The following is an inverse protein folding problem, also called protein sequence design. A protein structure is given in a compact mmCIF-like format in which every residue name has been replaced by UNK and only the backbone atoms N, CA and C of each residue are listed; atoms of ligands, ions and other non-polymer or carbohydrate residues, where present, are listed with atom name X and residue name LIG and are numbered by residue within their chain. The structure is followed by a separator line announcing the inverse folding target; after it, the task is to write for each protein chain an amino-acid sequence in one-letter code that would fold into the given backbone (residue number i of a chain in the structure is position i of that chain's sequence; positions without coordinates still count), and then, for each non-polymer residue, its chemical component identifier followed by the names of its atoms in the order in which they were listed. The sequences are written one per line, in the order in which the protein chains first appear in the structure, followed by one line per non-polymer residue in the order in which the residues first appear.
data_IF_618153229120
#
_entry.id   IF_618153229120
#
_cell.length_a   1.000
_cell.length_b   1.000
_cell.length_c   1.000
_cell.angle_alpha   90.00
_cell.angle_beta   90.00
_cell.angle_gamma   90.00
#
_symmetry.space_group_name_H-M   'P 1'
#
loop_
_entity.id
_entity.type
_entity.pdbx_description
1 polymer ?
#
# COMPACT_ATOMS: atom_id res chain seq x y z
N UNK A 1 56.77 -20.85 13.56
CA UNK A 1 55.67 -19.80 14.35
C UNK A 1 54.91 -19.49 13.13
N UNK A 2 55.46 -19.07 11.98
CA UNK A 2 54.99 -18.58 10.69
C UNK A 2 53.39 -19.51 10.20
N UNK A 3 53.74 -20.65 10.49
CA UNK A 3 52.50 -21.80 10.05
C UNK A 3 51.43 -21.93 10.74
N UNK A 4 51.45 -20.95 12.11
CA UNK A 4 50.32 -20.93 12.80
C UNK A 4 49.67 -19.86 12.87
N UNK A 5 50.03 -18.64 12.04
CA UNK A 5 49.44 -17.93 12.11
C UNK A 5 48.89 -17.54 10.39
N UNK A 6 48.86 -18.32 9.45
CA UNK A 6 48.56 -18.75 8.25
C UNK A 6 47.20 -19.41 8.47
N UNK A 7 46.87 -20.16 9.01
CA UNK A 7 45.89 -21.40 9.55
C UNK A 7 44.64 -20.25 10.44
N UNK A 8 44.80 -19.36 10.97
CA UNK A 8 44.39 -18.47 11.97
C UNK A 8 43.52 -18.01 10.60
N UNK A 9 44.10 -17.06 10.39
CA UNK A 9 43.88 -16.38 9.30
C UNK A 9 42.34 -16.91 8.63
N UNK A 10 42.87 -18.18 7.72
CA UNK A 10 41.99 -18.78 7.40
C UNK A 10 40.40 -19.10 8.18
N UNK A 11 40.61 -19.61 9.37
CA UNK A 11 40.09 -19.41 10.10
C UNK A 11 38.58 -18.68 10.69
N UNK A 12 39.68 -17.52 10.38
CA UNK A 12 38.70 -16.29 11.20
C UNK A 12 37.99 -15.68 9.47
N UNK A 13 39.23 -15.75 8.40
CA UNK A 13 37.84 -15.93 6.76
C UNK A 13 36.56 -16.41 6.99
N UNK A 14 36.82 -17.73 7.33
CA UNK A 14 35.69 -19.26 7.47
C UNK A 14 34.53 -18.62 8.25
N UNK A 15 34.76 -17.51 9.37
CA UNK A 15 33.77 -17.15 10.40
C UNK A 15 32.91 -15.74 9.95
N UNK A 16 33.04 -15.22 8.89
CA UNK A 16 32.82 -14.06 8.11
C UNK A 16 32.53 -14.80 7.02
N UNK A 17 32.15 -15.76 6.50
CA UNK A 17 31.61 -16.33 5.25
C UNK A 17 30.42 -16.73 5.45
N UNK A 18 29.99 -16.43 6.47
CA UNK A 18 28.33 -16.84 6.64
C UNK A 18 27.09 -15.41 6.28
N UNK A 19 28.08 -14.24 6.13
CA UNK A 19 27.05 -13.41 5.22
C UNK A 19 26.56 -14.27 4.37
N UNK A 20 25.17 -14.85 4.55
CA UNK A 20 24.46 -15.19 3.46
C UNK A 20 24.06 -14.54 2.40
N UNK A 21 24.62 -14.48 1.26
CA UNK A 21 24.52 -14.02 -0.14
C UNK A 21 22.98 -14.96 -0.40
N UNK A 22 22.35 -14.40 0.61
CA UNK A 22 20.67 -14.74 0.15
C UNK A 22 20.57 -14.81 -1.82
N UNK A 23 20.21 -15.81 -2.10
CA UNK A 23 20.18 -15.62 -3.42
C UNK A 23 18.68 -15.56 -3.78
N UNK A 24 18.24 -15.05 -4.94
CA UNK A 24 17.09 -13.84 -4.78
C UNK A 24 15.96 -14.75 -5.06
N UNK A 25 16.13 -16.02 -4.73
CA UNK A 25 15.01 -16.84 -4.34
C UNK A 25 14.97 -17.21 -2.84
N UNK A 26 15.82 -16.98 -2.15
CA UNK A 26 15.38 -16.74 -0.83
C UNK A 26 14.82 -15.58 0.18
N UNK A 27 14.88 -14.64 -0.89
CA UNK A 27 14.11 -13.20 -1.04
C UNK A 27 12.58 -13.42 -0.77
N UNK A 28 11.56 -12.88 0.00
CA UNK A 28 10.58 -13.16 -0.10
C UNK A 28 9.50 -12.91 -1.14
N UNK A 29 10.52 -11.88 -1.68
CA UNK A 29 9.64 -11.40 -3.29
C UNK A 29 9.38 -12.56 -4.18
N UNK A 30 10.10 -13.75 -4.77
CA UNK A 30 10.21 -15.24 -4.74
C UNK A 30 8.37 -15.46 -4.62
N UNK A 31 7.61 -15.34 -3.77
CA UNK A 31 6.29 -15.18 -2.73
C UNK A 31 5.12 -14.38 -3.85
N UNK A 32 5.63 -13.77 -4.46
CA UNK A 32 5.03 -12.20 -4.73
C UNK A 32 4.35 -13.01 -6.46
N UNK A 33 3.24 -12.97 -6.70
CA UNK A 33 2.34 -13.10 -8.25
C UNK A 33 2.66 -12.02 -9.10
N UNK A 34 2.54 -12.83 -10.51
CA UNK A 34 3.56 -12.15 -11.00
C UNK A 34 2.54 -10.76 -11.77
N UNK A 35 1.45 -10.79 -11.65
CA UNK A 35 0.13 -9.62 -11.93
C UNK A 35 0.29 -8.67 -10.45
N UNK A 36 0.97 -8.07 -9.66
CA UNK A 36 1.59 -7.61 -8.66
C UNK A 36 1.15 -6.49 -9.52
N UNK A 37 0.32 -5.66 -8.68
CA UNK A 37 0.19 -4.08 -9.46
C UNK A 37 1.67 -3.24 -9.11
N UNK A 38 2.02 -3.26 -8.07
CA UNK A 38 3.13 -2.73 -7.05
C UNK A 38 3.72 -3.60 -6.22
N UNK A 39 5.38 -3.18 -6.15
CA UNK A 39 5.85 -4.02 -4.86
C UNK A 39 6.77 -2.45 -4.32
N UNK A 40 7.10 -2.95 -2.80
CA UNK A 40 7.82 -2.34 -1.76
C UNK A 40 8.80 -3.30 -0.98
N UNK A 41 9.90 -3.15 -0.70
CA UNK A 41 10.53 -4.19 0.03
C UNK A 41 11.46 -3.88 0.76
N UNK A 42 11.89 -4.27 2.08
CA UNK A 42 12.80 -3.58 2.99
C UNK A 42 13.56 -4.79 3.44
N UNK A 43 14.68 -4.66 2.83
CA UNK A 43 15.51 -6.13 2.59
C UNK A 43 16.39 -6.11 4.01
N UNK A 44 16.94 -7.06 4.64
CA UNK A 44 18.13 -6.83 6.01
C UNK A 44 17.94 -5.66 6.51
N UNK A 45 16.70 -5.50 7.39
CA UNK A 45 16.65 -4.45 8.14
C UNK A 45 17.36 -4.28 9.02
N UNK A 46 17.98 -4.71 10.17
CA UNK A 46 18.95 -5.08 11.33
C UNK A 46 19.93 -4.79 10.51
N UNK A 47 20.72 -5.36 10.12
CA UNK A 47 21.80 -4.86 8.80
C UNK A 47 22.00 -3.24 9.04
N UNK A 48 20.77 -3.10 7.94
CA UNK A 48 20.54 -1.76 7.46
C UNK A 48 20.64 -0.24 9.07
N UNK A 49 19.76 -0.92 9.89
CA UNK A 49 19.78 -0.39 11.34
C UNK A 49 21.21 0.13 11.90
N UNK A 50 21.91 -1.51 12.31
CA UNK A 50 23.17 -1.58 12.94
C UNK A 50 24.12 -0.53 12.08
N UNK A 51 24.24 -0.77 10.46
CA UNK A 51 25.20 0.40 9.81
C UNK A 51 24.80 1.46 9.98
N UNK A 52 23.60 2.29 10.16
CA UNK A 52 23.12 3.89 10.31
C UNK A 52 23.71 3.72 11.77
N UNK A 53 22.94 3.00 13.02
CA UNK A 53 23.41 3.24 14.71
C UNK A 53 24.84 3.51 15.05
N UNK A 54 25.45 2.77 14.22
CA UNK A 54 27.01 2.47 14.64
C UNK A 54 27.62 3.62 14.04
N UNK A 55 27.01 4.09 12.85
CA UNK A 55 28.02 5.37 11.75
C UNK A 55 28.85 6.29 12.92
N UNK A 56 29.42 7.00 11.80
CA UNK A 56 30.20 8.14 12.49
C UNK A 56 29.23 9.39 12.47
N UNK A 57 28.69 9.69 10.92
CA UNK A 57 27.47 10.18 10.54
C UNK A 57 26.57 10.83 11.79
N UNK A 58 25.74 9.14 11.97
CA UNK A 58 24.39 9.28 12.66
C UNK A 58 25.38 9.66 14.67
N UNK A 59 26.62 9.32 14.68
CA UNK A 59 27.19 9.74 15.92
C UNK A 59 26.92 11.09 16.22
N UNK A 60 27.62 11.84 15.05
CA UNK A 60 27.64 13.42 14.85
C UNK A 60 26.47 13.95 14.57
N UNK A 61 25.80 13.48 14.43
CA UNK A 61 23.96 14.30 14.49
C UNK A 61 23.29 14.00 15.61
N UNK A 62 23.74 12.56 16.85
CA UNK A 62 23.43 13.00 17.86
C UNK A 62 23.91 13.53 18.64
N UNK A 63 25.02 14.50 18.02
CA UNK A 63 26.32 15.32 19.46
C UNK A 63 24.96 16.76 18.83
N UNK A 64 24.66 16.70 17.92
CA UNK A 64 23.81 18.72 17.73
C UNK A 64 23.23 18.36 18.72
N UNK A 65 23.06 20.02 19.61
CA UNK A 65 22.26 20.26 20.43
C UNK A 65 20.60 20.24 20.37
N UNK A 66 20.63 20.89 19.07
CA UNK A 66 19.18 20.61 18.83
C UNK A 66 18.45 18.96 19.22
N UNK A 67 19.29 17.92 18.67
CA UNK A 67 19.06 16.54 18.46
C UNK A 67 19.25 16.18 19.82
N UNK A 68 19.61 16.62 20.45
CA UNK A 68 20.16 16.18 22.01
C UNK A 68 18.93 16.78 22.41
N UNK A 69 18.47 17.73 22.67
CA UNK A 69 16.96 18.37 23.26
C UNK A 69 16.23 17.55 23.14
N UNK A 70 15.84 16.93 21.53
CA UNK A 70 14.89 16.35 21.56
C UNK A 70 14.64 15.03 21.63
N UNK A 71 15.66 14.38 21.73
CA UNK A 71 15.96 13.11 22.02
C UNK A 71 15.39 13.30 23.31
N UNK A 72 15.98 13.90 24.53
CA UNK A 72 15.74 14.51 25.70
C UNK A 72 14.51 14.62 25.95
N UNK A 73 13.80 15.19 25.26
CA UNK A 73 12.19 15.88 25.09
C UNK A 73 11.39 14.67 25.18
N UNK A 74 11.47 13.49 23.84
CA UNK A 74 11.18 12.43 23.93
C UNK A 74 10.97 11.19 24.87
N UNK A 75 12.23 11.28 25.60
CA UNK A 75 12.72 10.73 26.66
C UNK A 75 11.91 10.74 27.65
N UNK A 76 11.77 12.03 28.20
CA UNK A 76 10.86 12.88 29.01
C UNK A 76 9.27 12.47 28.86
N UNK A 77 8.85 12.42 27.00
CA UNK A 77 7.54 12.25 26.80
C UNK A 77 7.24 10.52 27.05
N UNK A 78 7.73 9.58 26.94
CA UNK A 78 8.01 8.31 27.28
C UNK A 78 7.72 8.11 28.89
N UNK A 79 7.95 8.56 29.69
CA UNK A 79 7.96 8.01 31.03
C UNK A 79 6.59 8.99 31.73
N UNK A 80 5.93 10.18 30.82
CA UNK A 80 4.48 10.31 31.45
C UNK A 80 3.86 9.17 31.34
N UNK A 81 2.94 9.34 32.21
CA UNK A 81 1.51 9.18 32.79
C UNK A 81 0.40 8.82 31.62
N UNK A 82 -0.30 7.94 31.57
CA UNK A 82 -1.41 8.60 29.78
C UNK A 82 -0.42 8.20 28.81
N UNK A 83 0.52 8.60 28.23
CA UNK A 83 0.96 8.39 26.78
C UNK A 83 1.39 7.35 26.36
N UNK A 84 0.76 7.07 24.75
CA UNK A 84 0.74 5.87 24.37
C UNK A 84 1.86 5.11 24.12
N UNK A 85 3.10 5.37 24.35
CA UNK A 85 4.43 4.82 24.33
C UNK A 85 4.07 3.93 25.85
N UNK A 86 4.07 5.76 26.53
CA UNK A 86 3.77 4.68 28.55
C UNK A 86 3.18 3.29 28.38
N UNK A 87 2.20 2.92 27.80
CA UNK A 87 1.05 1.98 27.57
C UNK A 87 1.53 1.02 26.68
N UNK A 88 2.51 1.43 25.53
CA UNK A 88 3.27 0.42 25.15
C UNK A 88 3.97 -0.42 25.79
N UNK A 89 5.51 0.34 26.08
CA UNK A 89 6.18 0.05 27.23
C UNK A 89 5.71 -1.43 28.47
N UNK A 90 4.67 -0.52 29.25
CA UNK A 90 4.02 -1.78 29.82
C UNK A 90 3.80 -2.76 29.68
N UNK A 91 2.86 -2.94 28.41
CA UNK A 91 1.91 -4.15 27.46
C UNK A 91 3.15 -5.11 27.43
N UNK A 92 4.86 -4.40 27.00
CA UNK A 92 5.92 -4.76 26.10
C UNK A 92 6.15 -5.24 27.57
N UNK A 93 6.14 -5.46 29.07
CA UNK A 93 6.74 -5.58 30.21
C UNK A 93 6.10 -7.37 30.50
N UNK A 94 4.80 -7.42 30.11
CA UNK A 94 3.92 -8.70 30.10
C UNK A 94 4.46 -9.60 30.13
N UNK A 95 5.08 -10.80 30.73
CA UNK A 95 5.56 -12.36 30.62
C UNK A 95 5.23 -12.78 29.45
N UNK A 96 3.57 -12.59 29.52
CA UNK A 96 2.68 -12.99 28.60
C UNK A 96 2.60 -12.68 27.16
N UNK A 97 3.46 -11.51 26.86
CA UNK A 97 3.70 -11.31 25.64
C UNK A 97 5.36 -10.79 24.92
N UNK A 98 6.42 -11.21 25.76
CA UNK A 98 7.74 -11.47 25.26
C UNK A 98 7.61 -12.50 24.30
N UNK A 99 6.83 -13.42 23.60
CA UNK A 99 7.22 -14.12 22.94
C UNK A 99 6.95 -13.35 22.14
N UNK A 100 5.96 -12.85 21.66
CA UNK A 100 5.16 -11.96 21.07
C UNK A 100 5.98 -10.64 20.19
N UNK A 101 6.63 -10.27 21.50
CA UNK A 101 7.64 -8.57 20.79
C UNK A 101 8.51 -9.48 20.34
N UNK A 102 9.48 -10.35 20.81
CA UNK A 102 10.39 -11.35 20.35
C UNK A 102 10.22 -11.23 18.46
N UNK A 103 9.29 -11.78 18.38
CA UNK A 103 8.44 -12.35 16.92
C UNK A 103 8.01 -11.31 16.11
N UNK A 104 7.11 -9.76 16.44
CA UNK A 104 7.40 -8.85 15.78
C UNK A 104 8.92 -8.00 15.94
N UNK A 105 9.83 -8.22 16.73
CA UNK A 105 10.79 -7.63 16.53
C UNK A 105 11.87 -8.16 15.52
N UNK A 106 11.79 -9.67 15.77
CA UNK A 106 12.50 -10.47 14.23
C UNK A 106 11.67 -10.28 12.90
N UNK A 107 10.04 -10.12 13.12
CA UNK A 107 9.80 -9.83 11.67
C UNK A 107 9.66 -8.17 10.90
N UNK A 108 10.38 -6.90 11.81
CA UNK A 108 10.83 -6.13 11.44
C UNK A 108 12.02 -5.70 10.97
N UNK A 109 12.60 -6.77 11.92
CA UNK A 109 14.14 -6.36 11.93
C UNK A 109 14.54 -7.37 10.38
N UNK A 110 14.36 -8.44 9.59
CA UNK A 110 14.27 -9.16 8.80
C UNK A 110 14.09 -8.39 7.60
N UNK A 111 13.83 -9.32 6.43
CA UNK A 111 12.86 -8.86 5.17
C UNK A 111 11.22 -8.67 5.20
N UNK A 112 11.11 -7.71 4.73
CA UNK A 112 9.39 -6.97 4.92
C UNK A 112 9.00 -6.90 3.31
N UNK A 113 8.00 -7.16 2.55
CA UNK A 113 7.57 -6.47 1.26
C UNK A 113 5.98 -6.31 1.48
N UNK A 114 5.21 -5.50 0.97
CA UNK A 114 3.92 -4.77 0.73
C UNK A 114 3.85 -4.76 -1.07
N UNK A 115 2.83 -5.41 -1.36
CA UNK A 115 2.69 -5.69 -2.75
C UNK A 115 1.31 -5.73 -2.91
N UNK A 116 0.48 -4.92 -3.92
CA UNK A 116 -1.05 -4.72 -4.63
C UNK A 116 -1.11 -5.30 -5.35
N UNK A 117 -2.61 -5.84 -5.67
CA UNK A 117 -2.32 -7.04 -6.56
C UNK A 117 -2.89 -5.79 -7.79
N UNK A 118 -3.66 -6.47 -9.13
CA UNK A 118 -4.33 -5.68 -10.19
C UNK A 118 -5.30 -4.76 -9.99
N UNK A 119 -6.01 -4.96 -8.73
CA UNK A 119 -7.18 -4.71 -8.05
C UNK A 119 -7.07 -3.02 -7.46
N UNK A 120 -5.47 -2.62 -7.53
CA UNK A 120 -4.87 -1.31 -7.77
C UNK A 120 -5.16 -0.57 -9.19
N UNK A 121 -5.23 -1.47 -10.35
CA UNK A 121 -4.87 -0.55 -11.13
C UNK A 121 -6.19 -0.54 -12.17
N UNK A 122 -7.61 -1.20 -11.39
CA UNK A 122 -9.26 -0.63 -11.37
C UNK A 122 -9.28 0.22 -10.26
N UNK A 123 -8.95 0.24 -9.07
CA UNK A 123 -8.77 1.22 -7.66
C UNK A 123 -8.30 2.46 -8.84
N UNK A 124 -7.02 2.71 -9.27
CA UNK A 124 -6.51 3.82 -9.34
C UNK A 124 -6.92 3.87 -10.22
N UNK A 125 -7.74 3.64 -11.70
CA UNK A 125 -8.72 4.69 -12.65
C UNK A 125 -10.04 5.17 -12.00
N UNK A 126 -10.48 4.95 -10.95
CA UNK A 126 -11.24 5.01 -10.39
C UNK A 126 -11.27 6.53 -9.59
N UNK A 127 -9.84 6.40 -9.00
CA UNK A 127 -9.45 7.51 -8.32
C UNK A 127 -8.86 8.82 -9.22
N UNK A 128 -8.58 8.27 -10.14
CA UNK A 128 -8.05 9.23 -11.16
C UNK A 128 -9.34 10.21 -11.86
N UNK A 129 -10.45 9.14 -12.00
CA UNK A 129 -11.45 9.70 -12.19
C UNK A 129 -12.33 11.04 -11.34
N UNK A 130 -12.09 10.21 -10.04
CA UNK A 130 -12.73 11.13 -9.25
C UNK A 130 -11.95 12.69 -8.63
N UNK A 131 -10.45 12.20 -9.05
CA UNK A 131 -9.62 13.66 -8.90
C UNK A 131 -9.68 14.54 -9.98
N UNK A 132 -9.92 13.98 -11.17
CA UNK A 132 -10.48 14.99 -12.58
C UNK A 132 -12.10 15.60 -12.10
N UNK A 133 -12.80 14.82 -11.67
CA UNK A 133 -14.28 15.38 -11.15
C UNK A 133 -13.91 16.88 -10.02
N UNK A 134 -13.52 16.47 -9.28
CA UNK A 134 -12.91 17.03 -7.83
C UNK A 134 -11.87 18.15 -8.62
N UNK A 135 -10.98 17.84 -9.82
CA UNK A 135 -10.63 19.59 -10.48
C UNK A 135 -11.18 20.52 -11.20
N UNK A 136 -12.52 19.63 -12.19
CA UNK A 136 -13.45 20.30 -12.78
C UNK A 136 -14.37 21.15 -11.85
N UNK A 137 -14.90 20.65 -10.87
CA UNK A 137 -15.72 21.69 -9.72
C UNK A 137 -14.89 22.99 -9.39
N UNK A 138 -13.78 22.66 -8.76
CA UNK A 138 -12.93 23.83 -8.29
C UNK A 138 -12.45 24.94 -9.29
N UNK A 139 -12.34 23.91 -10.77
CA UNK A 139 -11.97 25.63 -11.29
C UNK A 139 -13.53 26.01 -11.53
N UNK A 140 -14.96 25.56 -12.10
CA UNK A 140 -15.67 25.99 -12.45
C UNK A 140 -16.20 26.60 -10.99
N UNK A 141 -15.88 26.65 -10.04
CA UNK A 141 -16.10 28.06 -8.84
C UNK A 141 -14.97 29.09 -8.87
N UNK A 142 -13.86 29.42 -9.64
CA UNK A 142 -12.89 30.05 -9.50
C UNK A 142 -13.75 30.76 -10.83
N UNK A 143 -14.42 30.54 -12.19
CA UNK A 143 -14.60 30.92 -13.09
C UNK A 143 -15.74 31.55 -13.06
N UNK A 144 -17.03 31.30 -12.53
CA UNK A 144 -18.04 31.76 -11.72
C UNK A 144 -18.00 33.07 -10.72
N UNK A 145 -17.28 33.42 -10.60
CA UNK A 145 -16.80 34.66 -9.92
C UNK A 145 -17.04 34.57 -8.19
N UNK A 146 -16.79 35.34 -7.39
CA UNK A 146 -16.86 35.78 -6.14
C UNK A 146 -18.01 35.81 -5.60
N UNK A 147 -19.22 36.22 -6.10
CA UNK A 147 -20.31 36.77 -5.98
C UNK A 147 -21.46 35.62 -6.30
N UNK A 148 -21.50 34.84 -6.45
CA UNK A 148 -22.52 33.42 -6.20
C UNK A 148 -21.99 32.82 -5.22
N UNK A 149 -22.73 32.59 -3.92
CA UNK A 149 -22.59 31.67 -3.31
C UNK A 149 -23.12 30.15 -3.34
N UNK A 150 -22.50 29.64 -4.45
CA UNK A 150 -22.28 27.84 -4.59
C UNK A 150 -22.58 27.68 -3.92
N UNK A 151 -23.21 26.41 -2.91
CA UNK A 151 -22.52 25.51 -1.62
C UNK A 151 -21.63 24.99 -2.91
N UNK A 152 -20.50 25.24 -2.34
CA UNK A 152 -19.47 24.26 -3.28
C UNK A 152 -19.08 23.00 -2.67
N UNK A 153 -19.61 23.09 -1.39
CA UNK A 153 -20.25 21.24 -0.97
C UNK A 153 -21.03 20.66 -2.09
N UNK A 154 -22.01 21.38 -1.94
CA UNK A 154 -23.49 20.56 -2.96
C UNK A 154 -23.00 19.93 -4.30
N UNK A 155 -22.25 21.15 -5.29
CA UNK A 155 -21.61 21.10 -6.74
C UNK A 155 -20.64 19.58 -6.55
N UNK A 156 -19.94 20.23 -5.13
CA UNK A 156 -18.76 18.78 -5.48
C UNK A 156 -19.30 17.45 -5.41
N UNK A 157 -19.85 17.51 -4.12
CA UNK A 157 -20.67 16.07 -3.58
C UNK A 157 -21.58 15.79 -4.75
N UNK A 158 -22.03 16.39 -5.41
CA UNK A 158 -22.68 15.77 -6.94
C UNK A 158 -21.87 15.33 -8.16
N UNK A 159 -21.17 16.08 -8.40
CA UNK A 159 -20.16 15.28 -9.05
C UNK A 159 -19.10 13.82 -9.11
N UNK A 160 -19.24 13.73 -7.54
CA UNK A 160 -18.12 12.79 -6.77
C UNK A 160 -19.42 11.90 -7.21
N UNK A 161 -20.17 11.74 -6.78
CA UNK A 161 -21.57 10.71 -6.65
C UNK A 161 -22.27 10.72 -7.93
N UNK A 162 -22.07 10.95 -8.92
CA UNK A 162 -22.34 11.10 -10.81
C UNK A 162 -21.07 10.00 -10.93
N UNK A 163 -19.77 10.48 -10.48
CA UNK A 163 -18.60 9.93 -11.25
C UNK A 163 -18.82 8.58 -10.10
N UNK A 164 -19.37 8.29 -9.12
CA UNK A 164 -19.15 6.93 -8.77
C UNK A 164 -20.13 6.18 -8.98
N UNK A 165 -21.40 6.23 -9.51
CA UNK A 165 -22.39 6.36 -9.96
C UNK A 165 -21.85 5.20 -11.12
N UNK A 166 -21.73 6.19 -12.18
CA UNK A 166 -21.17 5.85 -13.50
C UNK A 166 -20.31 4.98 -14.01
N UNK A 167 -19.51 4.54 -12.24
CA UNK A 167 -18.07 3.79 -12.92
C UNK A 167 -18.13 2.67 -11.51
N UNK A 168 -19.77 1.91 -11.13
CA UNK A 168 -19.67 1.30 -10.16
C UNK A 168 -18.51 -0.18 -10.31
N UNK A 169 -18.69 -0.16 -11.47
CA UNK A 169 -17.57 -1.62 -11.77
C UNK A 169 -16.30 -1.34 -11.04
N UNK A 170 -15.83 -0.17 -11.09
CA UNK A 170 -14.51 0.63 -10.38
C UNK A 170 -14.49 0.44 -9.43
N UNK A 171 -15.34 0.49 -8.36
CA UNK A 171 -15.92 0.20 -6.72
C UNK A 171 -15.10 -1.47 -6.55
N UNK A 172 -14.48 -0.98 -6.20
CA UNK A 172 -13.59 -2.42 -5.88
C UNK A 172 -12.67 -2.12 -4.14
N UNK A 173 -12.58 -3.21 -3.52
CA UNK A 173 -11.50 -3.07 -2.09
C UNK A 173 -10.14 -4.07 -2.94
N UNK A 174 -9.11 -2.75 -2.79
CA UNK A 174 -8.10 -3.37 -3.47
C UNK A 174 -7.26 -4.21 -2.52
N UNK A 175 -6.35 -4.89 -3.06
CA UNK A 175 -6.20 -6.02 -2.17
C UNK A 175 -4.41 -5.67 -1.96
N UNK A 176 -4.25 -5.49 -0.63
CA UNK A 176 -3.06 -5.39 -0.29
C UNK A 176 -2.24 -6.46 0.82
N UNK A 177 -1.52 -6.92 0.50
CA UNK A 177 -1.04 -7.94 1.04
C UNK A 177 0.88 -7.06 1.59
N UNK A 178 1.07 -8.09 3.07
CA UNK A 178 2.18 -7.34 3.78
C UNK A 178 2.60 -8.64 4.00
N UNK A 179 4.25 -8.99 3.92
CA UNK A 179 5.19 -10.37 4.56
C UNK A 179 6.13 -9.96 4.96
N UNK A 180 6.44 -10.60 5.83
CA UNK A 180 7.30 -10.13 6.88
C UNK A 180 8.20 -11.27 7.31
N UNK A 181 9.42 -12.12 6.48
CA UNK A 181 10.32 -13.24 6.81
C UNK A 181 10.33 -12.61 8.15
N UNK A 182 10.55 -14.27 8.90
CA UNK A 182 10.45 -14.57 10.26
C UNK A 182 11.32 -15.79 10.24
N UNK A 183 12.53 -15.74 11.72
CA UNK A 183 13.25 -16.88 12.11
C UNK A 183 12.40 -17.80 12.95
N UNK A 184 11.17 -17.16 13.50
CA UNK A 184 10.91 -17.63 14.61
C UNK A 184 9.27 -18.60 14.02
N UNK A 185 9.48 -18.87 12.94
CA UNK A 185 8.20 -19.51 12.41
C UNK A 185 7.38 -20.48 13.57
N UNK A 186 7.66 -21.19 14.28
CA UNK A 186 7.07 -21.94 15.49
C UNK A 186 6.06 -20.86 16.43
N UNK A 187 6.60 -20.00 16.80
CA UNK A 187 6.26 -18.78 17.63
C UNK A 187 5.27 -18.27 16.42
N UNK A 188 5.37 -17.78 15.76
CA UNK A 188 4.53 -17.77 14.30
C UNK A 188 2.83 -18.19 14.88
N UNK A 189 3.51 -19.36 14.11
CA UNK A 189 2.20 -20.45 14.41
C UNK A 189 1.27 -20.27 15.66
N UNK A 190 1.97 -20.15 16.94
CA UNK A 190 1.36 -19.89 18.15
C UNK A 190 0.74 -18.92 18.61
N UNK A 191 1.21 -17.78 17.93
CA UNK A 191 0.83 -16.05 17.71
C UNK A 191 -0.92 -16.26 16.86
N UNK A 192 -0.86 -17.03 15.77
CA UNK A 192 -1.90 -17.43 14.65
C UNK A 192 -2.73 -18.00 15.55
N UNK A 193 -2.67 -19.21 16.22
CA UNK A 193 -3.63 -19.84 16.89
C UNK A 193 -4.52 -18.82 18.13
N UNK A 194 -3.32 -18.27 18.86
CA UNK A 194 -4.22 -17.34 19.69
C UNK A 194 -5.16 -16.34 19.08
N UNK A 195 -4.42 -15.41 18.25
CA UNK A 195 -5.52 -14.57 17.71
C UNK A 195 -6.70 -15.43 16.91
N UNK A 196 -6.71 -16.40 16.36
CA UNK A 196 -7.80 -17.40 16.13
C UNK A 196 -8.75 -16.70 17.11
N UNK A 197 -8.14 -17.90 18.71
CA UNK A 197 -9.15 -17.64 19.85
C UNK A 197 -9.69 -16.22 20.01
N UNK A 198 -9.10 -15.43 19.87
CA UNK A 198 -9.37 -13.82 20.32
C UNK A 198 -10.22 -13.87 19.03
N UNK A 199 -10.14 -13.67 18.09
CA UNK A 199 -11.06 -13.16 17.00
C UNK A 199 -12.41 -13.87 17.10
N UNK A 200 -12.51 -15.16 17.55
CA UNK A 200 -13.23 -16.26 17.73
C UNK A 200 -14.33 -15.92 18.77
N UNK A 201 -13.60 -15.54 20.30
CA UNK A 201 -14.64 -15.26 21.12
C UNK A 201 -15.15 -14.06 20.73
N UNK A 202 -14.04 -12.69 20.29
CA UNK A 202 -15.14 -11.45 19.47
C UNK A 202 -15.99 -11.48 18.59
N UNK A 203 -16.31 -12.60 17.82
CA UNK A 203 -17.37 -12.72 16.71
C UNK A 203 -18.18 -13.22 17.65
N UNK A 204 -18.35 -14.01 17.97
CA UNK A 204 -19.15 -15.06 18.94
C UNK A 204 -19.98 -14.03 19.84
N UNK A 205 -19.09 -12.80 20.43
CA UNK A 205 -19.57 -11.88 20.93
C UNK A 205 -20.60 -10.97 20.57
N UNK A 206 -20.61 -11.16 18.87
CA UNK A 206 -21.53 -10.12 17.81
C UNK A 206 -22.10 -10.95 16.82
N UNK A 207 -23.71 -11.01 17.09
CA UNK A 207 -24.27 -11.86 16.11
C UNK A 207 -24.18 -11.81 14.73
N UNK A 208 -23.61 -10.35 14.50
CA UNK A 208 -22.88 -9.96 13.04
C UNK A 208 -21.69 -10.44 12.90
N UNK A 209 -20.96 -10.75 13.33
CA UNK A 209 -19.45 -11.79 13.03
C UNK A 209 -19.81 -12.81 13.45
N UNK A 210 -20.39 -13.66 14.10
CA UNK A 210 -20.52 -15.21 14.50
C UNK A 210 -20.19 -16.22 13.23
N UNK A 211 -20.33 -16.03 11.58
CA UNK A 211 -19.32 -16.81 10.91
C UNK A 211 -18.19 -15.48 9.87
N UNK A 212 -18.00 -14.89 10.67
CA UNK A 212 -16.60 -14.13 10.13
C UNK A 212 -15.41 -14.79 9.84
N UNK A 213 -15.12 -15.65 11.37
CA UNK A 213 -14.11 -15.78 11.46
C UNK A 213 -13.84 -17.61 10.86
N UNK A 214 -12.65 -17.65 9.99
CA UNK A 214 -12.19 -19.04 9.12
C UNK A 214 -10.95 -19.50 9.46
N UNK A 215 -10.69 -20.43 9.65
CA UNK A 215 -9.12 -20.71 9.57
C UNK A 215 -9.24 -21.96 7.73
N UNK A 216 -8.62 -21.53 6.44
CA UNK A 216 -8.46 -22.21 5.88
C UNK A 216 -7.09 -22.46 5.40
N UNK A 217 -6.90 -23.53 4.57
CA UNK A 217 -5.35 -23.66 3.74
C UNK A 217 -5.54 -22.80 2.36
N UNK A 218 -5.06 -22.03 2.08
CA UNK A 218 -5.09 -20.69 0.87
C UNK A 218 -3.71 -21.11 0.51
N UNK A 219 -3.44 -21.70 -0.91
CA UNK A 219 -2.65 -22.12 -1.54
C UNK A 219 -0.95 -22.94 -1.11
N UNK A 220 0.04 -21.92 -0.36
CA UNK A 220 1.02 -22.65 0.24
C UNK A 220 0.68 -22.97 2.01
N UNK A 221 -0.26 -22.07 2.36
CA UNK A 221 -0.30 -21.35 3.31
C UNK A 221 -1.41 -21.81 4.21
N UNK A 222 -1.53 -21.68 5.66
CA UNK A 222 -2.58 -21.66 6.68
C UNK A 222 -3.07 -20.47 6.51
N UNK A 223 -4.37 -19.98 7.09
CA UNK A 223 -4.29 -18.56 7.28
C UNK A 223 -5.95 -18.52 7.78
N UNK A 224 -5.97 -17.17 9.00
CA UNK A 224 -7.20 -17.06 9.54
C UNK A 224 -7.61 -15.87 8.78
N UNK A 225 -9.08 -15.70 8.45
CA UNK A 225 -9.66 -14.95 7.50
C UNK A 225 -10.77 -14.25 8.15
N UNK A 226 -11.12 -13.46 8.29
CA UNK A 226 -12.43 -12.48 8.81
C UNK A 226 -12.52 -11.62 7.88
N UNK A 227 -13.62 -12.13 7.61
CA UNK A 227 -14.70 -11.61 6.56
C UNK A 227 -15.83 -10.50 7.29
N UNK A 228 -15.57 -9.09 6.63
CA UNK A 228 -17.20 -7.96 7.19
C UNK A 228 -17.54 -7.51 6.01
N UNK A 229 -18.61 -7.69 6.38
CA UNK A 229 -19.75 -7.69 5.08
C UNK A 229 -20.42 -5.83 5.87
N UNK A 230 -20.06 -5.02 4.95
CA UNK A 230 -21.04 -3.82 4.53
C UNK A 230 -22.79 -3.87 5.62
N UNK A 231 -22.19 -3.18 6.34
CA UNK A 231 -24.37 -2.79 6.90
C UNK A 231 -24.65 -2.02 6.02
N UNK A 232 -25.59 -2.01 5.19
CA UNK A 232 -26.52 -0.71 4.56
C UNK A 232 -26.74 0.03 5.22
N UNK A 233 -27.46 -0.06 6.46
CA UNK A 233 -27.73 0.88 7.19
C UNK A 233 -26.67 1.86 8.10
N UNK A 234 -25.77 0.92 8.58
CA UNK A 234 -24.46 1.45 9.02
C UNK A 234 -23.80 2.70 8.26
N UNK A 235 -24.01 2.28 6.70
CA UNK A 235 -23.04 3.14 5.30
C UNK A 235 -23.82 4.05 5.31
N UNK A 236 -25.09 3.93 5.13
CA UNK A 236 -26.51 5.08 5.10
C UNK A 236 -26.40 6.03 6.37
N UNK A 237 -26.14 5.44 7.23
CA UNK A 237 -26.25 6.49 8.29
C UNK A 237 -25.00 7.39 8.54
N UNK A 238 -23.83 6.74 8.29
CA UNK A 238 -21.88 7.45 8.06
C UNK A 238 -22.21 8.27 7.12
N UNK A 239 -22.87 7.90 5.98
CA UNK A 239 -22.82 8.47 4.57
C UNK A 239 -23.84 10.06 5.05
N UNK A 240 -25.03 10.12 5.78
CA UNK A 240 -26.34 11.35 5.69
C UNK A 240 -25.51 11.94 6.69
N UNK A 241 -24.36 11.66 7.70
CA UNK A 241 -23.81 12.60 9.13
C UNK A 241 -22.73 13.30 7.87
N UNK A 242 -22.14 12.64 6.66
CA UNK A 242 -20.79 13.52 5.71
C UNK A 242 -21.20 14.39 5.08
N UNK A 243 -22.54 14.11 4.36
CA UNK A 243 -22.50 14.13 2.79
C UNK A 243 -23.99 14.44 2.49
N UNK A 244 -24.33 15.91 2.25
CA UNK A 244 -25.94 15.83 2.01
C UNK A 244 -25.87 16.33 0.89
N UNK A 245 -26.80 15.02 0.07
CA UNK A 245 -26.75 14.56 -0.91
C UNK A 245 -28.47 15.30 -1.57
N UNK A 246 -28.92 16.13 -2.10
CA UNK A 246 -29.78 17.04 -2.46
C UNK A 246 -30.49 16.13 -3.89
N UNK A 247 -30.93 15.77 -4.09
CA UNK A 247 -31.47 15.19 -5.47
C UNK A 247 -31.05 14.32 -6.30
N UNK A 248 -30.34 13.58 -5.34
CA UNK A 248 -29.34 12.04 -5.31
C UNK A 248 -29.83 10.92 -5.64
N UNK A 249 -30.80 10.47 -5.16
CA UNK A 249 -31.58 9.06 -4.70
C UNK A 249 -31.01 8.18 -5.75
N UNK A 250 -31.33 8.05 -7.18
CA UNK A 250 -30.92 7.33 -8.15
C UNK A 250 -29.66 6.44 -8.20
N UNK A 251 -28.56 7.42 -8.12
CA UNK A 251 -26.93 7.90 -7.85
C UNK A 251 -26.79 7.08 -6.74
N UNK A 252 -27.19 7.72 -5.22
CA UNK A 252 -26.99 6.91 -4.12
C UNK A 252 -27.30 5.66 -4.26
N UNK A 253 -28.36 5.09 -4.87
CA UNK A 253 -28.71 3.87 -4.69
C UNK A 253 -28.08 3.00 -5.50
N UNK A 254 -27.63 3.33 -6.91
CA UNK A 254 -26.33 2.87 -7.38
C UNK A 254 -25.04 1.99 -6.64
N UNK A 255 -24.31 3.64 -5.79
CA UNK A 255 -23.79 3.09 -5.43
C UNK A 255 -23.58 2.22 -4.37
N UNK A 256 -24.71 2.43 -3.01
CA UNK A 256 -24.93 1.56 -2.10
C UNK A 256 -25.11 0.69 -2.46
N UNK A 257 -25.82 0.05 -3.77
CA UNK A 257 -26.21 -1.66 -3.83
C UNK A 257 -25.00 -1.95 -4.46
N UNK A 258 -23.78 -1.18 -4.94
CA UNK A 258 -22.53 -1.46 -5.29
C UNK A 258 -21.55 -2.01 -3.94
N UNK A 259 -21.51 -1.31 -3.13
CA UNK A 259 -20.92 -1.12 -2.02
C UNK A 259 -21.49 -2.19 -1.46
N UNK A 260 -22.64 -2.35 -1.09
CA UNK A 260 -23.39 -3.75 0.08
C UNK A 260 -23.37 -4.77 -0.77
N UNK A 261 -22.37 -4.94 -1.88
CA UNK A 261 -21.78 -6.55 -2.34
C UNK A 261 -20.76 -6.66 -2.42
N UNK A 262 -19.96 -5.34 -2.21
CA UNK A 262 -18.13 -5.87 -1.57
C UNK A 262 -18.39 -6.50 -0.23
N UNK A 263 -17.55 -7.18 0.22
CA UNK A 263 -16.85 -7.69 1.62
C UNK A 263 -15.25 -7.46 1.70
N UNK A 264 -14.98 -7.13 2.71
CA UNK A 264 -13.65 -7.01 3.42
C UNK A 264 -13.45 -8.25 4.06
N UNK A 265 -12.39 -8.63 3.28
CA UNK A 265 -11.46 -10.01 3.94
C UNK A 265 -9.80 -9.68 4.25
N UNK A 266 -9.79 -9.61 5.92
CA UNK A 266 -8.52 -9.43 6.54
C UNK A 266 -8.22 -11.05 6.74
N UNK A 267 -7.15 -11.66 5.57
CA UNK A 267 -6.37 -12.65 5.91
C UNK A 267 -5.26 -12.90 6.77
N UNK A 268 -4.89 -13.26 7.33
CA UNK A 268 -3.76 -13.55 8.62
C UNK A 268 -3.03 -14.91 8.53
N UNK A 269 -1.64 -15.02 7.93
CA UNK A 269 -1.07 -16.65 8.12
C UNK A 269 0.14 -16.69 7.98
N UNK A 270 0.32 -17.93 7.34
CA UNK A 270 2.10 -17.89 7.42
C UNK A 270 2.11 -18.88 5.91
N UNK A 271 2.87 -18.13 5.24
CA UNK A 271 3.77 -19.19 3.96
C UNK A 271 4.74 -19.33 3.93
N UNK A 272 5.25 -20.54 4.29
CA UNK A 272 6.69 -20.98 4.41
C UNK A 272 7.32 -20.49 5.34
N UNK A 273 8.25 -19.23 5.12
CA UNK A 273 8.82 -18.80 6.44
C UNK A 273 8.28 -17.24 6.84
N UNK A 274 7.60 -16.84 5.92
CA UNK A 274 6.51 -15.65 5.94
C UNK A 274 5.41 -15.86 7.23
N UNK A 275 5.41 -14.28 7.69
CA UNK A 275 3.79 -14.19 8.36
C UNK A 275 3.28 -13.17 7.52
N UNK A 276 1.78 -13.27 6.69
CA UNK A 276 1.25 -12.96 5.69
C UNK A 276 0.45 -12.37 6.41
N UNK A 277 0.12 -10.81 6.04
CA UNK A 277 -1.28 -9.46 6.61
C UNK A 277 -1.88 -9.62 5.05
N UNK A 278 -3.08 -10.06 4.95
CA UNK A 278 -3.58 -9.46 3.58
C UNK A 278 -4.90 -8.80 3.74
N UNK A 279 -5.53 -7.45 3.46
CA UNK A 279 -6.63 -7.09 2.80
C UNK A 279 -7.32 -6.02 1.98
N UNK A 280 -8.14 -6.77 1.68
CA UNK A 280 -8.58 -6.99 0.32
C UNK A 280 -10.27 -7.43 0.32
N UNK A 281 -10.70 -7.50 -1.07
CA UNK A 281 -12.26 -7.80 -1.45
C UNK A 281 -11.95 -9.51 -1.91
N UNK A 282 -11.28 -10.33 -1.03
CA UNK A 282 -10.77 -11.90 -1.27
C UNK A 282 -9.94 -12.05 -0.74
N UNK A 283 -9.54 -13.35 -1.25
CA UNK A 283 -8.00 -13.96 -0.87
C UNK A 283 -7.61 -15.11 -2.13
N UNK A 284 -8.12 -14.85 -3.36
CA UNK A 284 -8.12 -15.25 -4.55
C UNK A 284 -5.99 -15.02 -5.05
N UNK A 285 -5.89 -13.93 -4.76
CA UNK A 285 -4.44 -13.36 -5.12
C UNK A 285 -3.34 -14.48 -3.97
N UNK A 286 -3.56 -14.76 -2.56
CA UNK A 286 -3.12 -15.64 -2.15
C UNK A 286 -2.78 -16.68 -2.16
N UNK A 287 -3.68 -17.35 -3.22
CA UNK A 287 -3.35 -18.84 -4.46
C UNK A 287 -2.28 -18.96 -4.87
N UNK A 288 -1.90 -17.93 -5.43
CA UNK A 288 -0.61 -17.93 -6.11
C UNK A 288 0.08 -17.62 -5.68
N UNK A 289 0.63 -17.21 -4.23
CA UNK A 289 1.60 -16.61 -3.66
C UNK A 289 2.20 -17.93 -3.03
N UNK A 290 3.92 -17.96 -3.35
CA UNK A 290 4.37 -18.88 -2.74
C UNK A 290 4.45 -20.25 -3.77
N UNK A 291 3.82 -20.40 -5.27
CA UNK A 291 3.57 -21.51 -6.14
C UNK A 291 4.74 -21.76 -6.81
N UNK A 292 4.56 -22.66 -7.25
CA UNK A 292 6.25 -22.59 -8.18
C UNK A 292 5.76 -22.41 -9.75
N UNK A 293 6.22 -21.66 -9.82
CA UNK A 293 5.94 -20.31 -11.00
C UNK A 293 4.95 -19.32 -11.20
N UNK A 294 4.89 -18.49 -11.93
CA UNK A 294 3.75 -16.86 -12.26
C UNK A 294 4.48 -15.76 -10.59
N UNK A 295 6.30 -16.29 -10.80
CA UNK A 295 6.35 -15.12 -9.52
C UNK A 295 7.09 -13.91 -10.40
N UNK A 296 6.58 -12.83 -9.63
CA UNK A 296 7.06 -11.34 -10.02
C UNK A 296 8.38 -11.70 -10.60
N UNK A 297 9.24 -12.17 -9.16
CA UNK A 297 10.76 -12.54 -9.50
C UNK A 297 10.91 -13.37 -11.44
N UNK A 298 10.30 -13.59 -11.97
CA UNK A 298 10.57 -14.43 -13.17
C UNK A 298 10.47 -13.15 -14.41
N UNK A 299 9.20 -12.38 -14.03
CA UNK A 299 9.23 -11.48 -14.88
C UNK A 299 10.16 -10.56 -15.73
N UNK A 300 9.94 -9.85 -16.97
CA UNK A 300 10.96 -9.20 -17.40
C UNK A 300 11.54 -8.18 -16.66
N UNK A 301 10.85 -7.49 -16.05
CA UNK A 301 11.39 -6.13 -15.32
C UNK A 301 12.43 -6.72 -14.40
N UNK A 302 12.27 -7.88 -13.81
CA UNK A 302 13.22 -8.21 -12.80
C UNK A 302 14.25 -8.78 -13.12
N UNK A 303 14.55 -8.99 -14.26
CA UNK A 303 15.98 -9.65 -14.78
C UNK A 303 17.06 -8.99 -13.99
N UNK A 304 17.27 -7.41 -14.09
CA UNK A 304 18.46 -6.46 -13.26
C UNK A 304 18.49 -7.23 -11.96
N UNK A 305 17.17 -7.61 -11.23
CA UNK A 305 17.36 -8.04 -9.95
C UNK A 305 17.86 -9.51 -9.75
N UNK A 306 17.60 -9.93 -10.63
CA UNK A 306 18.31 -11.37 -10.67
C UNK A 306 19.48 -11.70 -11.30
N UNK A 307 20.19 -10.67 -12.08
CA UNK A 307 21.44 -10.89 -12.11
C UNK A 307 22.37 -9.69 -10.62
N UNK A 308 21.34 -9.29 -10.20
CA UNK A 308 21.99 -8.39 -9.15
C UNK A 308 21.96 -9.25 -8.11
N UNK A 309 21.96 -10.68 -7.57
CA UNK A 309 22.16 -11.52 -6.34
C UNK A 309 23.15 -11.32 -5.83
N UNK A 310 24.19 -11.21 -5.98
CA UNK A 310 25.16 -11.43 -5.49
C UNK A 310 25.80 -9.94 -4.51
N UNK A 311 24.69 -9.07 -4.74
CA UNK A 311 24.99 -7.72 -4.19
C UNK A 311 23.91 -7.91 -2.96
N UNK A 312 24.55 -7.09 -1.61
CA UNK A 312 23.84 -7.16 -0.55
C UNK A 312 22.43 -5.97 -0.63
N UNK A 313 21.78 -6.79 -1.45
CA UNK A 313 20.25 -5.98 -1.78
C UNK A 313 19.33 -5.47 -0.48
N UNK A 314 19.00 -4.13 -0.45
CA UNK A 314 18.36 -3.85 0.83
C UNK A 314 17.04 -2.76 0.54
N UNK A 315 16.53 -3.13 -1.00
CA UNK A 315 15.39 -2.62 -0.96
C UNK A 315 15.03 -2.69 -2.57
N UNK A 316 13.72 -3.14 -2.91
CA UNK A 316 13.32 -3.46 -4.10
C UNK A 316 11.85 -2.66 -4.50
N UNK A 317 11.74 -2.01 -5.18
CA UNK A 317 10.26 -1.02 -5.73
C UNK A 317 10.48 -1.56 -7.09
N UNK A 318 8.78 -2.06 -7.62
CA UNK A 318 8.25 -1.95 -8.53
C UNK A 318 7.13 -1.53 -8.78
N UNK A 319 6.93 -1.08 -10.30
CA UNK A 319 5.25 -0.83 -10.14
C UNK A 319 5.42 -1.51 -11.57
N UNK A 320 3.86 -2.08 -11.79
CA UNK A 320 3.58 -2.72 -13.19
C UNK A 320 3.18 -1.59 -14.68
N UNK A 321 3.37 -2.05 -15.82
CA UNK A 321 3.28 -1.42 -16.66
C UNK A 321 1.86 -0.69 -16.90
N UNK A 322 0.82 -1.92 -15.93
CA UNK A 322 -0.76 -1.61 -16.44
C UNK A 322 -1.25 -0.51 -14.97
N UNK A 323 -0.46 -0.73 -13.89
CA UNK A 323 -0.77 0.49 -12.78
C UNK A 323 -0.15 1.70 -13.36
N UNK A 324 1.29 1.83 -14.18
CA UNK A 324 1.67 3.57 -14.73
C UNK A 324 0.53 3.51 -15.52
N UNK A 325 0.30 2.99 -16.26
CA UNK A 325 -0.86 3.25 -17.32
C UNK A 325 -2.38 3.47 -17.38
N UNK A 326 -2.73 3.21 -16.10
CA UNK A 326 -4.16 3.71 -15.44
C UNK A 326 -4.09 5.18 -14.65
N UNK A 327 -1.88 5.92 -14.98
CA UNK A 327 -1.97 6.95 -14.54
C UNK A 327 -1.43 7.86 -15.37
N UNK A 328 -1.72 7.21 -17.33
CA UNK A 328 -1.45 7.91 -17.96
C UNK A 328 -2.30 8.90 -18.42
N UNK A 329 -1.84 9.96 -19.72
CA UNK A 329 -2.76 10.75 -20.20
C UNK A 329 -3.79 9.94 -20.86
N UNK A 330 -5.29 9.31 -20.67
CA UNK A 330 -6.36 8.77 -21.85
C UNK A 330 -6.51 9.33 -23.16
N UNK A 331 -7.33 9.00 -23.98
CA UNK A 331 -7.95 9.77 -24.66
C UNK A 331 -9.34 10.51 -24.10
N UNK A 332 -10.20 9.84 -23.12
CA UNK A 332 -11.01 10.08 -21.89
C UNK A 332 -10.98 11.57 -21.50
N UNK A 333 -9.11 11.70 -20.74
CA UNK A 333 -9.01 12.86 -20.14
C UNK A 333 -8.85 13.94 -21.57
N UNK A 334 -8.76 13.98 -22.41
CA UNK A 334 -8.30 14.56 -23.08
C UNK A 334 -9.94 15.44 -24.02
N UNK A 335 -10.94 13.93 -24.24
CA UNK A 335 -12.40 14.51 -23.59
C UNK A 335 -13.06 15.05 -23.00
N UNK A 336 -12.71 14.95 -21.89
CA UNK A 336 -12.71 15.88 -20.44
C UNK A 336 -12.52 17.10 -20.21
N UNK A 337 -11.10 17.45 -20.38
CA UNK A 337 -10.66 18.52 -20.84
C UNK A 337 -11.46 19.40 -21.60
N UNK A 338 -11.51 18.76 -22.82
CA UNK A 338 -12.47 19.85 -24.07
C UNK A 338 -13.78 19.88 -23.52
N UNK A 339 -14.56 19.04 -22.99
CA UNK A 339 -15.87 19.57 -22.29
C UNK A 339 -15.60 20.59 -20.93
N UNK A 340 -14.66 20.64 -20.71
CA UNK A 340 -14.25 21.70 -19.61
C UNK A 340 -13.64 22.66 -19.87
N UNK A 341 -13.29 23.06 -20.93
CA UNK A 341 -13.21 24.11 -21.83
C UNK A 341 -14.54 24.92 -22.59
N UNK A 342 -15.42 23.61 -22.87
CA UNK A 342 -16.91 24.13 -23.20
C UNK A 342 -17.18 24.81 -22.22
N UNK A 343 -17.28 24.34 -21.07
CA UNK A 343 -18.05 24.65 -19.80
C UNK A 343 -17.67 26.24 -19.19
N UNK A 344 -16.40 26.43 -19.02
CA UNK A 344 -15.50 27.70 -19.15
C UNK A 344 -16.16 28.98 -19.94
N UNK A 345 -16.19 28.26 -21.15
CA UNK A 345 -16.36 29.49 -22.63
C UNK A 345 -17.80 29.87 -22.26
N UNK A 346 -18.92 28.64 -21.71
CA UNK A 346 -20.32 28.80 -21.66
C UNK A 346 -19.88 30.07 -20.33
N UNK A 347 -19.73 29.91 -19.06
CA UNK A 347 -19.76 30.41 -17.90
C UNK A 347 -19.39 31.61 -18.15
N UNK A 348 -18.43 32.34 -19.34
CA UNK A 348 -18.11 33.20 -19.48
C UNK A 348 -18.64 34.17 -20.95
N UNK A 349 -19.55 33.13 -21.05
CA UNK A 349 -20.18 34.00 -22.32
C UNK A 349 -20.01 34.11 -23.51
N UNK A 350 -19.09 34.02 -24.04
CA UNK A 350 -18.01 33.12 -25.04
C UNK A 350 -18.76 32.75 -26.25
N UNK A 351 -18.46 32.98 -27.64
CA UNK A 351 -19.18 32.90 -28.48
C UNK A 351 -19.17 31.79 -28.97
N UNK A 352 -19.45 30.80 -29.82
CA UNK A 352 -19.83 29.30 -30.15
C UNK A 352 -18.63 28.98 -30.80
N UNK A 353 -18.05 30.53 -31.89
CA UNK A 353 -16.80 29.98 -32.42
C UNK A 353 -15.79 30.00 -31.55
N UNK A 354 -15.27 31.15 -30.45
CA UNK A 354 -14.24 31.39 -29.51
C UNK A 354 -14.53 29.94 -28.77
N UNK A 355 -15.68 29.42 -28.46
CA UNK A 355 -15.67 27.93 -27.93
C UNK A 355 -15.38 26.70 -28.31
N UNK A 356 -15.77 27.07 -29.93
CA UNK A 356 -15.13 25.65 -30.71
C UNK A 356 -13.65 25.54 -30.95
N UNK A 357 -12.78 27.19 -30.75
CA UNK A 357 -11.20 27.16 -31.09
C UNK A 357 -10.92 26.69 -29.59
N UNK A 358 -11.12 26.97 -28.49
CA UNK A 358 -10.98 26.79 -27.04
C UNK A 358 -10.91 25.75 -26.46
N UNK A 359 -11.95 24.64 -27.33
CA UNK A 359 -12.05 23.64 -27.27
C UNK A 359 -10.55 22.46 -28.30
N UNK A 360 -10.63 22.83 -29.41
CA UNK A 360 -9.54 22.61 -30.27
C UNK A 360 -7.74 23.24 -29.77
N UNK A 361 -7.82 23.94 -29.42
CA UNK A 361 -6.44 24.21 -28.50
C UNK A 361 -6.09 23.28 -27.46
N UNK A 362 -7.02 23.06 -26.76
CA UNK A 362 -7.11 22.36 -25.47
C UNK A 362 -7.14 20.88 -25.71
N UNK A 363 -7.14 20.68 -27.01
CA UNK A 363 -7.64 19.00 -27.46
C UNK A 363 -5.88 18.69 -28.44
N UNK A 364 -5.61 19.92 -29.12
CA UNK A 364 -4.30 20.03 -29.66
C UNK A 364 -2.86 19.84 -28.67
N UNK A 365 -3.31 20.65 -27.12
CA UNK A 365 -2.07 20.68 -26.53
C UNK A 365 -2.38 19.72 -25.68
N UNK A 366 -3.58 18.58 -25.69
CA UNK A 366 -3.23 17.71 -24.51
C UNK A 366 -2.46 16.75 -25.53
N UNK A 367 -2.83 16.58 -26.53
CA UNK A 367 -2.33 15.29 -27.55
C UNK A 367 -1.09 15.55 -28.03
N UNK A 368 -0.91 16.89 -27.77
CA UNK A 368 0.46 17.47 -28.08
C UNK A 368 1.45 16.73 -26.96
N UNK A 369 1.07 16.91 -25.21
CA UNK A 369 1.47 16.80 -24.78
C UNK A 369 1.47 14.92 -24.59
N UNK A 370 0.80 14.43 -24.66
CA UNK A 370 0.46 13.19 -24.95
C UNK A 370 1.89 12.35 -25.63
N UNK A 371 1.72 12.88 -26.88
CA UNK A 371 2.48 12.26 -27.34
C UNK A 371 4.05 12.36 -27.31
N UNK A 372 4.71 14.01 -26.22
CA UNK A 372 5.83 14.18 -25.75
C UNK A 372 6.46 12.60 -24.63
N UNK A 373 5.24 12.52 -24.05
CA UNK A 373 5.60 12.15 -22.83
C UNK A 373 5.82 10.75 -23.10
N UNK A 374 7.11 10.27 -22.22
CA UNK A 374 7.28 8.41 -22.44
C UNK A 374 6.54 7.50 -22.49
N UNK A 375 5.90 6.41 -23.15
CA UNK A 375 5.25 5.40 -22.55
C UNK A 375 5.79 5.16 -21.69
N UNK A 376 4.41 4.23 -20.72
CA UNK A 376 4.57 3.93 -19.75
C UNK A 376 5.18 2.27 -19.51
N UNK A 377 6.12 2.36 -19.21
CA UNK A 377 6.88 1.25 -18.97
C UNK A 377 6.89 0.87 -17.50
N UNK A 378 6.95 -0.63 -17.42
CA UNK A 378 7.09 -1.11 -15.64
C UNK A 378 8.14 -0.19 -15.57
N UNK A 379 7.85 0.42 -13.92
CA UNK A 379 9.15 0.56 -13.31
C UNK A 379 10.03 -0.17 -12.20
N UNK A 380 10.93 -0.16 -12.25
CA UNK A 380 12.04 -0.89 -11.07
C UNK A 380 13.01 -0.31 -10.81
N UNK A 381 13.14 -0.17 -9.27
CA UNK A 381 14.42 0.68 -9.01
C UNK A 381 14.74 -0.81 -7.26
N UNK A 382 16.21 -0.94 -7.24
CA UNK A 382 16.78 -1.52 -6.51
C UNK A 382 17.85 -0.71 -5.66
N UNK A 383 18.00 -1.25 -4.52
CA UNK A 383 19.35 -0.14 -3.63
C UNK A 383 20.27 -2.16 -3.36
N UNK A 384 21.76 -1.25 -2.68
CA UNK A 384 21.97 -2.25 -2.28
C UNK A 384 23.27 -1.93 -1.47
N UNK A 385 23.76 -2.31 -0.53
CA UNK A 385 24.82 -1.80 0.80
C UNK A 385 25.83 -1.92 -0.36
N UNK A 386 26.52 -0.55 -0.49
CA UNK A 386 28.32 -0.51 -0.76
C UNK A 386 29.51 -1.03 0.51
N UNK A 387 30.56 -1.73 -0.30
CA UNK A 387 31.51 -1.71 0.67
C UNK A 387 31.77 0.06 1.50
N UNK A 388 32.42 -0.16 2.79
CA UNK A 388 32.72 1.41 3.54
C UNK A 388 34.18 1.19 3.46
#
# INVERSE_FOLDING_TARGET
MITKLTLACSLFAALFVNAHTAQAADLGIGLIPDDAAFLASTLRGREQYDRIATSNAFASLKELKSVEKALDELAKQQTQPGNPMALAMMMMQMPDNQEAIALLQDMVATDTFVFGTSSWVTFSKLAKKLQSAQQAANIATITKGTDLELDTGATLNRLIAETLAANTDQIVIPDLVWGFHTTQTDAAKKQLDRIEGFATSMAQAQPMLADAVAREKIGAGDFITVTIKPDPNLIKMAMSNVVKFDDMEEELEKILKRVGELEIVVALGIVKEHVVLSIGGGTEHLQAMGSTGGSLLDTKPFKVVRDATEKPLTSIWYRSQKLAKAWETSPEDVEQAKKFATAVAEANELTPEATAEAEKLVGELLEGYASRMPEAGPWLAYSYLTDT
#
